data_IF_223008505937
#
_entry.id   IF_223008505937
#
_cell.length_a   1.000
_cell.length_b   1.000
_cell.length_c   1.000
_cell.angle_alpha   90.00
_cell.angle_beta   90.00
_cell.angle_gamma   90.00
#
_symmetry.space_group_name_H-M   'P 1'
#
loop_
_entity.id
_entity.type
_entity.pdbx_description
1 polymer ?
#
# COMPACT_ATOMS: atom_id res chain seq x y z
N UNK A 1 -5.47 1.60 -9.82
CA UNK A 1 -5.45 -0.10 -10.03
C UNK A 1 -3.95 -0.74 -10.36
N UNK A 2 -2.61 0.30 -10.56
CA UNK A 2 -1.66 0.12 -10.69
C UNK A 2 -1.38 -0.31 -12.36
N UNK A 3 -2.24 0.40 -13.11
CA UNK A 3 -2.13 -0.10 -14.42
C UNK A 3 -1.27 0.21 -15.12
N UNK A 4 -0.39 -0.22 -15.98
CA UNK A 4 0.85 -0.36 -16.85
C UNK A 4 0.78 0.76 -17.22
N UNK A 5 -0.04 1.79 -18.00
CA UNK A 5 -0.30 3.01 -18.05
C UNK A 5 0.29 4.30 -17.10
N UNK A 6 -0.31 4.05 -15.83
CA UNK A 6 0.39 4.67 -14.65
C UNK A 6 2.08 4.47 -14.15
N UNK A 7 1.78 3.01 -14.37
CA UNK A 7 3.76 2.94 -13.87
C UNK A 7 4.72 3.78 -14.88
N UNK A 8 4.11 3.96 -15.98
CA UNK A 8 5.03 4.25 -17.37
C UNK A 8 5.13 5.67 -17.18
N UNK A 9 4.00 6.45 -16.71
CA UNK A 9 3.94 7.93 -16.11
C UNK A 9 4.72 8.25 -15.21
N UNK A 10 5.18 7.27 -13.64
CA UNK A 10 5.66 7.78 -12.70
C UNK A 10 7.68 7.81 -12.50
N UNK A 11 7.68 6.87 -14.14
CA UNK A 11 9.24 7.00 -14.58
C UNK A 11 9.68 8.58 -14.42
N UNK A 12 8.59 9.11 -14.75
CA UNK A 12 8.87 10.96 -15.38
C UNK A 12 9.11 11.64 -14.21
N UNK A 13 8.74 11.34 -13.18
CA UNK A 13 7.95 12.30 -11.67
C UNK A 13 9.47 12.28 -11.64
N UNK A 14 10.21 13.51 -10.85
CA UNK A 14 11.36 14.13 -9.86
C UNK A 14 10.63 13.92 -8.29
N UNK A 15 10.71 12.29 -7.85
CA UNK A 15 10.00 12.13 -6.67
C UNK A 15 11.09 11.88 -5.12
N UNK A 16 11.06 12.53 -4.46
CA UNK A 16 11.80 12.00 -3.02
C UNK A 16 11.75 10.77 -2.08
N UNK A 17 10.11 10.39 -2.72
CA UNK A 17 9.72 8.69 -2.49
C UNK A 17 8.36 8.88 -3.22
N UNK A 18 8.37 7.14 -3.36
CA UNK A 18 6.86 6.43 -4.05
C UNK A 18 6.34 5.85 -2.82
N UNK A 19 4.82 6.16 -2.30
CA UNK A 19 4.12 5.68 -1.59
C UNK A 19 3.29 5.24 -2.13
N UNK A 20 2.95 3.54 -2.20
CA UNK A 20 2.00 2.91 -2.83
C UNK A 20 0.79 2.39 -2.00
N UNK A 21 0.60 3.20 -1.78
CA UNK A 21 -1.35 3.13 -1.13
C UNK A 21 -2.42 2.79 -2.25
N UNK A 22 -2.58 2.13 -3.38
CA UNK A 22 -3.60 1.50 -4.44
C UNK A 22 -4.27 0.30 -3.83
N UNK A 23 -3.73 -0.10 -2.79
CA UNK A 23 -4.55 -1.88 -2.58
C UNK A 23 -6.14 -2.52 -2.35
N UNK A 24 -7.07 -1.12 -1.80
CA UNK A 24 -8.43 -1.03 -1.72
C UNK A 24 -9.30 -1.13 -3.23
N UNK A 25 -8.46 -1.07 -4.13
CA UNK A 25 -8.98 -0.87 -5.46
C UNK A 25 -8.64 -2.33 -6.61
N UNK A 26 -8.16 -2.66 -6.87
CA UNK A 26 -7.40 -3.63 -7.24
C UNK A 26 -7.97 -5.09 -6.87
N UNK A 27 -8.21 -6.21 -7.67
CA UNK A 27 -8.53 -7.30 -7.25
C UNK A 27 -7.22 -7.66 -6.60
N UNK A 28 -7.07 -9.18 -6.12
CA UNK A 28 -6.07 -10.06 -5.79
C UNK A 28 -5.53 -10.29 -6.96
N UNK A 29 -5.89 -10.55 -7.93
CA UNK A 29 -5.29 -11.20 -9.13
C UNK A 29 -4.60 -10.00 -10.13
N UNK A 30 -5.40 -8.92 -9.54
CA UNK A 30 -4.78 -7.60 -10.93
C UNK A 30 -3.19 -6.77 -9.76
N UNK A 31 -3.47 -7.63 -8.36
CA UNK A 31 -2.64 -6.76 -7.71
C UNK A 31 -1.47 -8.31 -7.85
N UNK A 32 -1.89 -9.26 -7.43
CA UNK A 32 -0.43 -10.64 -8.18
C UNK A 32 0.20 -10.26 -10.14
N UNK A 33 -0.55 -9.57 -10.60
CA UNK A 33 -0.24 -9.41 -11.91
C UNK A 33 0.83 -8.60 -12.51
N UNK A 34 0.11 -7.71 -11.51
CA UNK A 34 0.42 -5.65 -11.63
C UNK A 34 1.74 -5.12 -10.87
N UNK A 35 1.91 -5.81 -9.68
CA UNK A 35 2.75 -5.02 -8.68
C UNK A 35 4.27 -4.90 -9.05
N UNK A 36 4.66 -5.93 -10.09
CA UNK A 36 6.11 -6.19 -9.90
C UNK A 36 6.74 -5.39 -11.23
N UNK A 37 6.11 -5.37 -12.09
CA UNK A 37 5.47 -4.04 -13.12
C UNK A 37 6.03 -2.63 -12.94
N UNK A 38 4.76 -2.24 -12.11
CA UNK A 38 4.79 -1.43 -11.23
C UNK A 38 6.04 -0.58 -10.48
N UNK A 39 6.59 -2.03 -9.61
CA UNK A 39 7.89 -1.33 -8.74
C UNK A 39 9.02 -1.94 -9.14
N UNK A 40 9.00 -2.71 -10.69
CA UNK A 40 10.31 -2.44 -11.08
C UNK A 40 10.45 -1.49 -12.24
N UNK A 41 9.51 -0.89 -12.63
CA UNK A 41 9.08 0.70 -13.50
C UNK A 41 9.99 1.74 -12.97
N UNK A 42 9.27 1.69 -11.79
CA UNK A 42 9.42 2.83 -10.78
C UNK A 42 11.15 2.64 -10.72
N UNK A 43 11.73 1.50 -9.96
CA UNK A 43 13.25 1.40 -9.39
C UNK A 43 14.00 1.30 -10.34
N UNK A 44 13.46 0.82 -11.63
CA UNK A 44 14.59 1.32 -13.27
C UNK A 44 15.00 2.66 -13.29
N UNK A 45 13.95 3.38 -13.28
CA UNK A 45 14.34 4.76 -13.34
C UNK A 45 14.54 6.11 -12.23
N UNK A 46 14.37 5.37 -10.79
CA UNK A 46 14.45 5.96 -9.27
C UNK A 46 15.16 5.17 -8.51
N UNK A 47 16.04 5.03 -9.40
CA UNK A 47 17.66 4.42 -8.32
C UNK A 47 17.77 4.88 -7.02
N UNK A 48 17.80 4.08 -6.17
CA UNK A 48 17.62 4.87 -4.48
C UNK A 48 16.57 5.22 -3.81
N UNK A 49 15.58 6.12 -4.78
CA UNK A 49 14.43 6.08 -4.44
C UNK A 49 13.91 5.15 -3.40
N UNK A 50 13.51 5.82 -1.99
CA UNK A 50 12.39 4.71 -1.59
C UNK A 50 11.27 4.71 -1.62
N UNK A 51 10.69 2.79 -2.15
CA UNK A 51 9.49 3.03 -2.41
C UNK A 51 8.82 2.27 -0.86
N UNK A 52 7.81 2.81 -0.72
CA UNK A 52 7.21 2.19 0.74
C UNK A 52 5.26 1.75 0.09
N UNK A 53 4.89 0.32 0.22
CA UNK A 53 4.15 -0.26 -0.34
C UNK A 53 3.47 -0.35 1.11
N UNK A 54 2.08 -0.02 0.76
CA UNK A 54 0.95 0.19 2.02
C UNK A 54 0.10 -0.83 1.53
N UNK A 55 -0.44 -2.18 3.02
CA UNK A 55 -1.29 -2.96 2.66
C UNK A 55 -2.59 -2.34 3.22
N UNK A 56 -3.57 -2.99 2.60
CA UNK A 56 -4.94 -2.79 2.55
C UNK A 56 -5.52 -3.06 4.11
N UNK A 57 -6.09 -1.87 4.60
CA UNK A 57 -7.14 -2.01 5.95
C UNK A 57 -7.90 -3.06 5.48
N UNK A 58 -8.76 -3.48 6.83
CA UNK A 58 -10.15 -4.51 6.51
C UNK A 58 -11.11 -3.05 6.42
N UNK A 59 -11.90 -3.71 5.37
CA UNK A 59 -13.18 -2.68 5.64
C UNK A 59 -13.87 -2.94 6.69
N UNK A 60 -15.09 -1.68 6.85
CA UNK A 60 -15.52 -2.32 7.93
C UNK A 60 -16.68 -2.63 7.87
N UNK A 61 -17.24 -2.73 6.63
CA UNK A 61 -18.22 -3.59 6.14
C UNK A 61 -17.78 -5.25 5.99
N UNK A 62 -16.41 -5.62 5.90
CA UNK A 62 -15.86 -7.58 6.02
C UNK A 62 -15.80 -7.29 7.38
N UNK A 63 -16.20 -7.31 8.64
CA UNK A 63 -16.84 -7.33 9.65
C UNK A 63 -18.41 -8.06 9.81
N UNK A 64 -19.11 -7.88 8.79
CA UNK A 64 -20.46 -8.14 8.49
C UNK A 64 -21.05 -8.63 7.16
N UNK A 65 -19.81 -9.40 6.13
CA UNK A 65 -20.08 -9.63 5.36
C UNK A 65 -18.65 -10.22 4.82
N UNK A 66 -18.88 -11.67 4.82
CA UNK A 66 -17.92 -12.82 4.78
C UNK A 66 -16.78 -12.27 3.30
N UNK A 67 -17.62 -11.80 1.74
CA UNK A 67 -17.19 -11.87 0.62
C UNK A 67 -16.24 -10.42 0.96
N UNK A 68 -16.92 -9.55 1.46
CA UNK A 68 -15.79 -8.46 2.01
C UNK A 68 -14.63 -8.78 2.73
N UNK A 69 -14.62 -9.97 3.64
CA UNK A 69 -13.60 -9.85 4.63
C UNK A 69 -12.56 -10.74 3.56
N UNK A 70 -13.14 -11.70 3.12
CA UNK A 70 -12.65 -12.66 2.18
C UNK A 70 -11.27 -11.81 0.83
N UNK A 71 -12.18 -10.80 0.39
CA UNK A 71 -11.66 -9.96 -0.11
C UNK A 71 -10.71 -9.10 -0.53
N UNK A 72 -10.49 -8.51 1.19
CA UNK A 72 -9.49 -7.90 1.94
C UNK A 72 -8.50 -8.82 2.81
N UNK A 73 -8.62 -9.54 2.62
CA UNK A 73 -7.65 -10.83 3.33
C UNK A 73 -6.70 -11.02 2.28
N UNK A 74 -7.09 -11.74 1.08
CA UNK A 74 -6.84 -11.78 -0.23
C UNK A 74 -5.54 -10.92 -1.09
N UNK A 75 -6.50 -9.68 -0.91
CA UNK A 75 -5.95 -8.36 -1.63
C UNK A 75 -4.29 -8.34 -0.64
N UNK A 76 -4.28 -8.21 0.88
CA UNK A 76 -3.35 -7.86 1.74
C UNK A 76 -2.59 -9.33 1.51
N UNK A 77 -2.75 -10.67 1.09
CA UNK A 77 -2.05 -11.63 1.07
C UNK A 77 -1.29 -11.54 -0.37
N UNK A 78 -1.78 -10.93 -1.18
CA UNK A 78 -1.45 -11.06 -2.48
C UNK A 78 -0.33 -9.81 -2.68
N UNK A 79 -0.43 -9.04 -1.91
CA UNK A 79 0.23 -7.85 -1.81
C UNK A 79 1.93 -8.09 -0.62
N UNK A 80 1.59 -8.67 -0.05
CA UNK A 80 2.97 -9.00 0.81
C UNK A 80 3.40 -9.61 0.06
N UNK A 81 2.92 -11.08 -0.61
CA UNK A 81 3.55 -11.70 -1.44
C UNK A 81 4.23 -11.61 -2.56
N UNK A 82 3.78 -10.40 -3.49
CA UNK A 82 4.73 -9.91 -3.99
C UNK A 82 6.07 -9.11 -3.77
N UNK A 83 5.70 -8.05 -2.41
CA UNK A 83 6.73 -7.73 -1.88
C UNK A 83 7.95 -8.36 -1.39
N UNK A 84 7.56 -9.56 -1.22
CA UNK A 84 8.54 -10.80 -0.48
C UNK A 84 9.47 -11.47 -1.66
N UNK A 85 8.69 -11.38 -3.10
CA UNK A 85 9.17 -11.79 -4.19
C UNK A 85 10.23 -10.45 -4.84
N UNK A 86 9.87 -9.66 -4.58
CA UNK A 86 10.60 -8.46 -4.86
C UNK A 86 11.57 -7.62 -4.46
N UNK A 87 11.43 -8.32 -2.93
CA UNK A 87 13.21 -8.67 -2.00
C UNK A 87 13.74 -9.38 -2.51
N UNK A 88 12.87 -11.07 -2.84
CA UNK A 88 14.07 -12.21 -3.23
C UNK A 88 14.80 -11.71 -4.59
N UNK A 89 14.17 -10.88 -5.48
CA UNK A 89 14.78 -10.87 -6.50
C UNK A 89 16.01 -9.53 -6.22
N UNK A 90 16.38 -9.14 -5.33
CA UNK A 90 17.41 -8.19 -4.45
C UNK A 90 16.73 -6.30 -5.26
N UNK A 91 15.71 -6.24 -5.34
CA UNK A 91 14.91 -4.94 -4.97
C UNK A 91 15.48 -4.28 -3.38
N UNK A 92 16.25 -3.33 -3.81
CA UNK A 92 16.38 -2.49 -2.52
C UNK A 92 16.07 -1.40 -2.31
N UNK A 93 16.09 -0.59 -1.58
CA UNK A 93 15.02 0.64 -0.77
C UNK A 93 13.39 0.33 -1.12
N UNK A 94 13.24 -1.08 -0.71
CA UNK A 94 11.69 -0.81 -1.17
C UNK A 94 10.97 -1.59 0.24
N UNK A 95 10.13 -0.81 1.21
CA UNK A 95 9.71 -1.16 2.20
C UNK A 95 8.03 -1.50 2.46
N UNK A 96 7.66 -2.14 3.37
CA UNK A 96 6.09 -2.92 3.36
C UNK A 96 5.45 -1.74 5.16
N UNK A 97 4.78 -1.34 4.52
CA UNK A 97 4.07 -1.23 6.19
C UNK A 97 2.64 -1.93 5.89
N UNK A 98 2.40 -3.01 7.06
CA UNK A 98 1.30 -3.70 6.97
C UNK A 98 0.58 -3.12 8.21
N UNK A 99 -1.17 -3.28 7.21
CA UNK A 99 -2.26 -2.97 8.51
C UNK A 99 -2.12 -3.93 9.42
N UNK A 100 -2.43 -3.08 10.99
CA UNK A 100 -2.85 -3.06 12.25
C UNK A 100 -3.99 -2.72 12.51
N UNK A 101 -5.07 -2.61 11.96
CA UNK A 101 -6.51 -2.23 12.21
C UNK A 101 -6.35 -0.88 12.39
N UNK A 102 -5.70 -0.32 11.16
CA UNK A 102 -5.69 1.18 10.84
C UNK A 102 -6.93 2.29 10.44
N UNK A 103 -8.06 1.65 10.57
CA UNK A 103 -9.51 2.44 10.51
C UNK A 103 -10.29 2.36 12.43
N UNK A 104 -9.23 1.51 13.06
CA UNK A 104 -9.91 0.85 14.25
C UNK A 104 -10.70 -0.24 14.19
N UNK A 105 -11.16 -0.88 15.09
CA UNK A 105 -12.22 -1.39 15.54
C UNK A 105 -13.13 -1.77 16.06
N UNK A 106 -13.32 -0.44 16.75
CA UNK A 106 -14.52 0.04 17.58
C UNK A 106 -15.87 0.25 16.47
N UNK A 107 -15.58 0.01 15.16
CA UNK A 107 -16.67 0.06 14.18
C UNK A 107 -17.08 1.44 13.78
N UNK A 108 -16.05 2.53 14.52
CA UNK A 108 -16.30 4.00 14.16
C UNK A 108 -15.83 4.79 13.07
N UNK A 109 -14.70 3.73 12.43
CA UNK A 109 -13.65 4.26 11.44
C UNK A 109 -14.47 4.80 9.79
N UNK A 110 -15.67 4.26 9.55
CA UNK A 110 -16.00 4.47 8.42
C UNK A 110 -18.05 4.79 8.64
N UNK A 111 -18.24 5.64 7.59
CA UNK A 111 -19.55 5.45 7.53
C UNK A 111 -20.57 4.50 6.10
N UNK A 112 -19.80 4.26 5.40
CA UNK A 112 -20.39 3.48 4.37
C UNK A 112 -19.98 2.51 4.07
N UNK A 113 -19.15 2.40 5.24
CA UNK A 113 -18.95 0.45 5.23
C UNK A 113 -17.20 0.30 4.65
N UNK A 114 -17.14 1.34 3.83
CA UNK A 114 -15.64 1.03 2.58
C UNK A 114 -14.89 2.31 2.93
N UNK A 115 -15.20 3.27 3.15
CA UNK A 115 -14.40 4.60 2.97
C UNK A 115 -13.73 4.90 4.24
N UNK A 116 -12.83 5.35 5.11
CA UNK A 116 -12.50 5.91 6.05
C UNK A 116 -13.43 7.30 5.98
N UNK A 117 -13.81 7.75 6.99
CA UNK A 117 -14.39 8.87 7.65
C UNK A 117 -13.03 9.66 8.05
N UNK A 118 -13.30 11.07 8.88
CA UNK A 118 -12.22 11.65 9.32
C UNK A 118 -11.80 11.41 10.33
N UNK A 119 -13.01 10.10 11.65
CA UNK A 119 -11.89 9.26 12.43
C UNK A 119 -10.94 8.17 11.50
N UNK A 120 -11.47 7.24 11.08
CA UNK A 120 -11.12 6.39 10.03
C UNK A 120 -9.05 7.26 9.38
N UNK A 121 -9.28 8.34 8.74
CA UNK A 121 -8.12 8.80 8.49
C UNK A 121 -7.11 9.24 9.50
N UNK A 122 -7.81 9.84 10.22
CA UNK A 122 -7.03 10.53 11.63
C UNK A 122 -6.27 9.46 12.11
N UNK A 123 -6.98 7.84 12.42
CA UNK A 123 -6.22 6.62 13.15
C UNK A 123 -5.40 6.10 11.99
N UNK A 124 -5.53 6.09 10.37
CA UNK A 124 -4.28 5.90 9.50
C UNK A 124 -3.30 6.49 9.79
N UNK A 125 -3.28 7.92 9.77
CA UNK A 125 -1.73 9.08 10.08
C UNK A 125 -1.28 8.74 11.38
N UNK A 126 -2.26 8.27 12.43
CA UNK A 126 -1.13 7.73 13.32
C UNK A 126 -0.53 6.84 13.21
N UNK A 127 -1.01 5.85 12.78
CA UNK A 127 -0.52 4.23 12.28
C UNK A 127 0.88 4.84 11.62
N UNK A 128 0.29 4.80 10.37
CA UNK A 128 1.37 5.10 9.01
C UNK A 128 2.60 6.40 9.26
N UNK A 129 2.27 7.54 9.49
CA UNK A 129 3.07 8.33 9.88
C UNK A 129 4.17 8.13 10.34
N UNK A 130 4.27 7.48 11.51
CA UNK A 130 5.61 7.24 12.30
C UNK A 130 6.50 6.13 11.58
N UNK A 131 5.91 5.24 10.46
CA UNK A 131 6.44 4.48 9.60
C UNK A 131 7.58 5.20 8.78
N UNK A 132 6.24 5.80 7.84
CA UNK A 132 6.87 6.52 7.05
C UNK A 132 8.06 7.41 7.37
N UNK A 133 8.29 8.37 8.36
CA UNK A 133 8.32 9.57 8.75
C UNK A 133 10.26 8.23 8.70
N UNK A 134 9.80 7.22 9.58
CA UNK A 134 11.39 6.69 9.94
C UNK A 134 12.15 5.90 8.63
N UNK A 135 11.31 5.65 7.73
CA UNK A 135 11.88 5.16 6.77
C UNK A 135 12.75 6.56 5.60
N UNK A 136 11.68 7.69 5.64
CA UNK A 136 12.15 8.82 4.57
C UNK A 136 13.71 9.70 5.79
N UNK A 137 13.37 9.12 6.99
CA UNK A 137 14.86 9.64 7.32
C UNK A 137 16.18 9.28 7.03
N UNK A 138 15.83 7.72 7.04
CA UNK A 138 17.28 7.24 6.28
C UNK A 138 17.69 7.49 4.88
N UNK A 139 17.05 8.67 4.71
CA UNK A 139 17.39 9.31 3.34
C UNK A 139 17.58 10.69 3.58
N UNK A 140 17.63 11.28 4.11
CA UNK A 140 17.55 12.56 4.81
C UNK A 140 16.60 13.40 4.52
N UNK A 141 14.99 12.57 4.37
CA UNK A 141 13.85 13.24 4.17
C UNK A 141 13.11 13.49 5.43
N UNK A 142 12.88 15.08 5.80
CA UNK A 142 12.15 15.46 6.93
C UNK A 142 10.55 15.53 6.62
#
# INVERSE_FOLDING_TARGET
>A
KMEAAVADMLKDIDADAFILDCMPNPSPEEITERTQYLVNTIRKYHQGTPIIMIETYMRENGYSDQAVHDRCTRQGEAFVKQYELLKKQGIKDLYLIRDNHAIGTDHEGSVDGTHPNDLGFDRMVEQYQPQIMRILKKYGIK
#
